data_IF_129478312982
#
_entry.id   IF_129478312982
#
_cell.length_a   1.000
_cell.length_b   1.000
_cell.length_c   1.000
_cell.angle_alpha   90.00
_cell.angle_beta   90.00
_cell.angle_gamma   90.00
#
_symmetry.space_group_name_H-M   'P 1'
#
loop_
_entity.id
_entity.type
_entity.pdbx_description
1 polymer ?
#
# COMPACT_ATOMS: atom_id res chain seq x y z
N UNK A 1 -10.45 -55.20 12.90
CA UNK A 1 -9.05 -54.99 12.24
C UNK A 1 -8.60 -53.26 12.45
N UNK A 2 -6.80 -52.94 12.23
CA UNK A 2 -6.59 -51.62 12.48
C UNK A 2 -6.06 -51.73 10.99
N UNK A 3 -5.75 -49.95 10.16
CA UNK A 3 -4.84 -50.36 9.55
C UNK A 3 -3.14 -49.87 9.88
N UNK A 4 -1.97 -50.47 8.90
CA UNK A 4 -1.12 -50.26 9.30
C UNK A 4 -0.90 -49.03 8.29
N UNK A 5 0.06 -48.31 9.46
CA UNK A 5 0.80 -47.20 8.73
C UNK A 5 2.17 -47.40 8.01
N UNK A 6 2.29 -47.26 6.68
CA UNK A 6 3.56 -47.24 6.06
C UNK A 6 3.96 -45.72 6.02
N UNK A 7 5.58 -45.41 6.60
CA UNK A 7 6.17 -44.09 6.17
C UNK A 7 7.34 -44.96 5.41
N UNK A 8 7.50 -44.19 4.53
CA UNK A 8 9.28 -44.11 4.10
C UNK A 8 8.59 -41.98 3.41
N UNK A 9 9.60 -41.55 4.12
CA UNK A 9 11.42 -41.32 4.16
C UNK A 9 12.13 -41.27 2.92
N UNK A 10 12.61 -39.90 3.13
CA UNK A 10 14.45 -39.29 2.54
C UNK A 10 14.18 -39.81 1.13
N UNK A 11 14.83 -38.16 0.67
CA UNK A 11 15.96 -38.05 0.14
C UNK A 11 16.20 -36.70 -0.72
N UNK A 12 16.60 -35.61 0.54
CA UNK A 12 17.57 -34.41 -0.45
C UNK A 12 18.40 -34.92 -1.70
N UNK A 13 18.62 -33.64 -2.47
CA UNK A 13 19.67 -33.56 -3.18
C UNK A 13 19.79 -32.17 -3.98
N UNK A 14 21.34 -31.96 -3.50
CA UNK A 14 21.85 -30.53 -3.85
C UNK A 14 22.96 -30.54 -4.92
N UNK A 15 23.22 -30.19 -6.53
CA UNK A 15 23.95 -29.61 -6.65
C UNK A 15 23.29 -28.60 -8.22
N UNK A 16 23.71 -27.97 -8.28
CA UNK A 16 24.71 -26.84 -8.06
C UNK A 16 26.00 -27.13 -9.35
N UNK A 17 25.28 -25.43 -10.21
CA UNK A 17 26.01 -25.10 -11.42
C UNK A 17 26.46 -23.65 -11.70
N UNK A 18 27.36 -23.26 -11.99
CA UNK A 18 28.23 -22.24 -11.83
C UNK A 18 28.15 -21.30 -13.36
N UNK A 19 28.38 -19.72 -13.39
CA UNK A 19 28.69 -18.63 -14.62
C UNK A 19 27.95 -18.83 -15.90
N UNK A 20 28.27 -17.55 -15.88
CA UNK A 20 27.93 -17.31 -17.26
C UNK A 20 27.82 -15.61 -17.81
N UNK A 21 29.21 -15.20 -17.45
CA UNK A 21 29.95 -13.67 -18.15
C UNK A 21 29.81 -13.20 -19.46
N UNK A 22 29.26 -12.40 -19.93
CA UNK A 22 29.08 -11.86 -21.21
C UNK A 22 29.17 -10.35 -21.00
N UNK A 23 29.90 -9.51 -21.17
CA UNK A 23 30.20 -8.23 -21.78
C UNK A 23 30.20 -8.37 -23.12
N UNK A 24 29.47 -7.43 -23.54
CA UNK A 24 29.94 -6.84 -24.75
C UNK A 24 29.87 -5.42 -24.95
N UNK A 25 31.13 -4.51 -25.83
CA UNK A 25 31.33 -3.68 -25.68
C UNK A 25 30.94 -2.63 -27.16
N UNK A 26 31.28 -1.28 -27.25
CA UNK A 26 31.54 -0.45 -28.09
C UNK A 26 30.11 -0.36 -29.83
N UNK A 27 29.71 1.20 -29.51
CA UNK A 27 30.74 1.92 -30.18
C UNK A 27 30.38 3.36 -30.45
N UNK A 28 30.78 4.54 -30.85
CA UNK A 28 29.91 5.69 -30.86
C UNK A 28 30.33 5.85 -32.17
N UNK A 29 29.80 6.95 -32.45
CA UNK A 29 30.45 7.71 -33.62
C UNK A 29 29.42 8.91 -34.32
N UNK A 30 29.46 10.39 -33.64
CA UNK A 30 29.65 11.31 -34.44
C UNK A 30 28.23 11.95 -35.53
N UNK A 31 27.57 13.06 -35.20
CA UNK A 31 27.72 14.69 -35.03
C UNK A 31 27.55 14.44 -36.82
N UNK A 32 25.94 15.43 -36.72
CA UNK A 32 25.99 16.59 -38.00
C UNK A 32 24.86 17.64 -37.39
N UNK A 33 25.60 18.69 -37.17
CA UNK A 33 24.54 20.38 -37.64
C UNK A 33 24.32 19.75 -38.60
N UNK A 34 22.80 21.05 -38.62
CA UNK A 34 21.95 21.72 -39.26
C UNK A 34 21.22 22.78 -38.71
N UNK A 35 21.73 24.32 -38.88
CA UNK A 35 20.85 25.14 -38.54
C UNK A 35 19.73 25.47 -39.45
N UNK A 36 18.30 26.13 -39.55
CA UNK A 36 17.62 26.27 -39.99
C UNK A 36 17.08 27.74 -39.12
N UNK A 37 16.63 28.89 -39.52
CA UNK A 37 16.26 30.16 -38.71
C UNK A 37 14.75 30.43 -39.45
N UNK A 38 14.46 31.47 -38.95
CA UNK A 38 12.80 32.08 -39.18
C UNK A 38 11.54 31.33 -38.55
N UNK A 39 10.68 31.79 -38.47
CA UNK A 39 10.19 33.14 -38.43
C UNK A 39 9.36 33.18 -37.24
N UNK A 40 9.35 34.39 -36.83
CA UNK A 40 8.20 35.24 -35.58
C UNK A 40 6.96 34.97 -35.98
N UNK A 41 5.81 35.18 -35.55
CA UNK A 41 4.48 34.73 -35.33
C UNK A 41 4.15 35.75 -33.83
N UNK A 42 3.44 36.80 -33.66
CA UNK A 42 2.80 37.30 -32.92
C UNK A 42 1.68 37.25 -32.58
N UNK A 43 1.04 36.28 -30.90
CA UNK A 43 -0.14 36.06 -30.81
C UNK A 43 0.18 36.14 -29.21
N UNK A 44 -0.64 37.61 -28.62
CA UNK A 44 -1.40 37.84 -28.16
C UNK A 44 -1.96 36.96 -26.65
N UNK A 45 -1.17 37.52 -26.01
CA UNK A 45 -1.31 36.74 -24.41
C UNK A 45 -3.17 35.98 -24.38
N UNK A 46 -3.16 35.08 -23.83
CA UNK A 46 -4.05 34.38 -23.04
C UNK A 46 -3.62 34.49 -21.44
N UNK A 47 -4.20 34.96 -20.49
CA UNK A 47 -3.79 35.19 -19.38
C UNK A 47 -4.36 34.09 -18.51
N UNK A 48 -3.41 32.84 -18.47
CA UNK A 48 -3.60 31.62 -18.11
C UNK A 48 -4.30 32.09 -16.72
N UNK A 49 -5.47 31.94 -16.21
CA UNK A 49 -5.42 32.06 -14.59
C UNK A 49 -5.47 30.99 -13.88
N UNK A 50 -4.09 30.91 -13.12
CA UNK A 50 -3.51 30.05 -12.40
C UNK A 50 -4.33 28.97 -11.50
N UNK A 51 -4.14 27.85 -11.81
CA UNK A 51 -5.09 27.38 -11.06
C UNK A 51 -5.39 26.51 -9.45
N UNK A 52 -4.45 27.54 -8.81
CA UNK A 52 -3.80 27.36 -7.64
C UNK A 52 -4.58 27.65 -6.46
N UNK A 53 -6.01 28.02 -7.06
CA UNK A 53 -7.13 28.19 -6.08
C UNK A 53 -8.25 27.18 -5.32
N UNK A 54 -8.03 26.19 -6.60
CA UNK A 54 -9.32 25.19 -6.00
C UNK A 54 -8.83 23.79 -5.24
N UNK A 55 -7.14 23.33 -5.07
CA UNK A 55 -6.64 22.37 -4.74
C UNK A 55 -6.78 22.93 -2.59
N UNK A 56 -6.78 24.12 -2.75
CA UNK A 56 -6.47 24.59 -1.37
C UNK A 56 -8.07 24.84 -0.80
N UNK A 57 -9.14 24.77 -0.80
CA UNK A 57 -10.87 24.48 -0.63
C UNK A 57 -11.01 22.78 -0.16
N UNK A 58 -10.64 21.85 -1.43
CA UNK A 58 -10.77 20.83 -1.39
C UNK A 58 -10.05 19.77 -0.24
N UNK A 59 -8.72 20.48 0.30
CA UNK A 59 -7.94 20.23 1.14
C UNK A 59 -8.55 20.48 2.12
N UNK A 60 -8.58 21.97 2.95
CA UNK A 60 -9.44 22.23 3.77
C UNK A 60 -10.37 21.70 4.08
N UNK A 61 -11.45 20.80 3.13
CA UNK A 61 -12.70 20.72 3.45
C UNK A 61 -12.81 18.73 4.18
N UNK A 62 -11.13 18.28 3.32
CA UNK A 62 -10.95 17.08 3.68
C UNK A 62 -10.42 16.76 5.36
N UNK A 63 -9.31 17.91 5.77
CA UNK A 63 -8.62 18.42 6.54
C UNK A 63 -9.72 18.35 8.19
N UNK A 64 -10.97 19.44 7.60
CA UNK A 64 -12.09 19.26 8.62
C UNK A 64 -13.01 18.06 8.67
N UNK A 65 -12.88 17.06 7.58
CA UNK A 65 -13.98 16.22 7.58
C UNK A 65 -12.91 14.88 8.74
N UNK A 66 -11.58 15.11 8.08
CA UNK A 66 -10.75 14.14 8.88
C UNK A 66 -10.52 14.91 10.21
N UNK A 67 -10.76 16.25 11.08
CA UNK A 67 -10.47 16.27 12.42
C UNK A 67 -11.85 16.01 12.62
N UNK A 68 -13.32 16.09 12.56
CA UNK A 68 -14.66 15.94 12.87
C UNK A 68 -14.95 14.26 12.82
N UNK A 69 -14.21 13.28 11.70
CA UNK A 69 -13.92 12.10 12.22
C UNK A 69 -13.14 11.54 13.14
N UNK A 70 -11.84 12.35 13.45
CA UNK A 70 -10.96 12.00 14.61
C UNK A 70 -11.71 12.43 16.12
N UNK A 71 -12.49 13.52 15.85
CA UNK A 71 -13.29 13.47 17.12
C UNK A 71 -14.42 13.11 17.93
N UNK A 72 -14.82 11.93 17.16
CA UNK A 72 -15.30 10.86 17.58
C UNK A 72 -15.22 9.84 18.35
N UNK A 73 -13.50 9.79 18.48
CA UNK A 73 -12.58 8.74 18.93
C UNK A 73 -11.64 9.52 19.91
N UNK A 74 -11.95 10.57 20.59
CA UNK A 74 -10.98 11.34 21.68
C UNK A 74 -10.58 10.07 22.73
N UNK A 75 -11.24 9.33 23.08
CA UNK A 75 -10.77 8.59 24.05
C UNK A 75 -9.63 6.92 23.92
N UNK A 76 -9.84 6.82 22.69
CA UNK A 76 -8.78 5.67 22.08
C UNK A 76 -7.09 6.63 21.62
N UNK A 77 -6.11 5.37 21.81
CA UNK A 77 -4.88 6.21 21.82
C UNK A 77 -4.84 6.38 20.68
N UNK A 78 -4.02 7.30 20.45
CA UNK A 78 -3.31 7.85 19.06
C UNK A 78 -2.08 7.01 18.30
N UNK A 79 -2.87 6.73 16.95
CA UNK A 79 -1.97 5.81 16.09
C UNK A 79 -0.19 7.00 15.81
N UNK A 80 0.69 5.95 16.59
CA UNK A 80 2.10 6.21 16.32
C UNK A 80 2.67 5.29 15.13
N UNK A 81 3.08 5.71 14.08
CA UNK A 81 3.17 5.13 12.97
C UNK A 81 4.89 4.43 13.24
N UNK A 82 5.29 4.96 14.22
CA UNK A 82 6.90 4.32 14.08
C UNK A 82 7.34 3.30 15.59
N UNK A 83 6.01 2.96 16.56
CA UNK A 83 5.94 1.74 17.46
C UNK A 83 6.88 0.75 16.84
N UNK A 84 7.49 0.72 18.09
CA UNK A 84 7.95 -0.64 17.87
C UNK A 84 7.15 -1.75 17.94
N UNK A 85 6.21 -1.76 18.71
CA UNK A 85 5.30 -2.78 18.56
C UNK A 85 5.09 -3.59 17.17
N UNK A 86 4.71 -2.85 16.08
CA UNK A 86 4.55 -2.69 14.78
C UNK A 86 5.73 -3.71 14.07
N UNK A 87 7.34 -3.33 14.70
CA UNK A 87 8.15 -3.82 13.60
C UNK A 87 8.32 -5.44 13.17
N UNK A 88 7.69 -6.30 13.88
CA UNK A 88 7.74 -7.93 13.51
C UNK A 88 6.61 -7.70 12.77
N UNK A 89 5.67 -7.27 12.51
CA UNK A 89 4.52 -7.48 11.16
C UNK A 89 4.93 -6.66 9.76
N UNK A 90 5.70 -5.46 10.13
CA UNK A 90 6.92 -4.59 9.21
C UNK A 90 7.38 -5.82 8.51
N UNK A 91 8.22 -5.84 8.59
CA UNK A 91 9.33 -7.08 8.46
C UNK A 91 8.51 -7.61 7.34
N UNK A 92 7.51 -8.74 8.16
CA UNK A 92 6.80 -9.52 6.87
C UNK A 92 6.03 -8.94 6.04
N UNK A 93 5.40 -8.12 6.67
CA UNK A 93 4.76 -7.09 4.80
C UNK A 93 5.49 -7.12 4.19
N UNK A 94 6.96 -6.23 4.22
CA UNK A 94 8.12 -6.09 3.30
C UNK A 94 8.48 -7.00 2.37
N UNK A 95 8.66 -8.12 2.98
CA UNK A 95 9.26 -9.45 2.50
C UNK A 95 7.65 -9.82 1.43
N UNK A 96 6.94 -9.80 1.86
CA UNK A 96 5.38 -9.79 1.05
C UNK A 96 5.17 -9.27 -0.09
N UNK A 97 5.16 -7.77 0.22
CA UNK A 97 4.95 -6.83 -1.07
C UNK A 97 5.67 -6.08 -1.41
N UNK A 98 7.13 -6.28 -1.10
CA UNK A 98 8.27 -5.17 -1.36
C UNK A 98 7.66 -3.73 -1.13
N UNK A 99 8.66 -2.95 -1.79
CA UNK A 99 8.21 -1.06 -2.15
C UNK A 99 7.22 -1.38 -2.83
N UNK A 100 5.76 -0.27 -2.80
CA UNK A 100 4.81 -0.05 -3.54
C UNK A 100 5.20 0.82 -4.41
N UNK A 101 4.50 1.31 -5.31
CA UNK A 101 5.20 1.50 -6.74
C UNK A 101 4.29 3.03 -6.74
N UNK A 102 2.78 3.01 -5.83
CA UNK A 102 2.78 4.24 -6.03
C UNK A 102 2.37 4.26 -4.30
N UNK A 103 3.35 4.88 -3.75
CA UNK A 103 3.85 5.34 -1.94
C UNK A 103 3.43 6.63 -1.50
N UNK A 104 3.03 7.47 -2.50
CA UNK A 104 3.46 8.95 -2.50
C UNK A 104 2.42 9.22 -0.89
N UNK A 105 2.66 9.67 0.25
CA UNK A 105 1.89 10.07 1.07
C UNK A 105 1.15 8.46 1.74
N UNK A 106 1.84 7.68 1.38
CA UNK A 106 1.67 6.30 2.07
C UNK A 106 3.03 6.27 3.37
N UNK A 107 2.33 5.96 4.53
CA UNK A 107 3.09 5.44 5.95
C UNK A 107 3.52 4.31 5.87
N UNK A 108 4.27 3.43 6.61
CA UNK A 108 4.41 2.19 6.84
C UNK A 108 3.01 1.19 7.33
N UNK A 109 2.36 1.75 8.20
CA UNK A 109 0.84 1.13 8.38
C UNK A 109 0.20 0.86 7.69
N UNK A 110 0.04 1.84 6.26
CA UNK A 110 -1.10 1.60 5.21
C UNK A 110 -0.35 0.03 4.35
N UNK A 111 1.26 0.34 4.51
CA UNK A 111 1.52 -1.04 3.49
C UNK A 111 1.30 -1.63 4.46
N UNK A 112 1.52 -2.53 5.35
CA UNK A 112 1.13 -3.09 6.41
C UNK A 112 -0.39 -3.85 6.33
N UNK A 113 -1.32 -2.92 6.14
CA UNK A 113 -2.97 -2.62 6.32
C UNK A 113 -2.72 -3.68 4.44
N UNK A 114 -2.35 -3.23 3.56
CA UNK A 114 -2.42 -4.09 2.74
C UNK A 114 -2.17 -4.81 2.21
N UNK A 115 -1.02 -5.38 2.42
CA UNK A 115 -1.11 -6.93 2.48
C UNK A 115 -1.51 -7.54 3.32
N UNK A 116 -2.27 -6.91 4.34
CA UNK A 116 -3.19 -7.57 5.20
C UNK A 116 -4.52 -8.18 4.62
N UNK A 117 -4.71 -6.74 3.71
CA UNK A 117 -5.99 -6.71 2.59
C UNK A 117 -5.63 -7.93 1.50
N UNK A 118 -4.79 -7.67 0.93
CA UNK A 118 -4.24 -8.86 -0.21
C UNK A 118 -4.23 -10.17 0.48
N UNK A 119 -4.10 -10.82 1.42
CA UNK A 119 -3.63 -12.08 1.84
C UNK A 119 -5.17 -12.91 1.59
N UNK A 120 -5.32 -13.96 0.98
CA UNK A 120 -6.86 -14.54 1.19
C UNK A 120 -7.01 -15.50 2.35
N UNK A 121 -5.45 -15.77 2.55
CA UNK A 121 -6.14 -16.74 4.15
C UNK A 121 -6.64 -16.39 4.79
N UNK A 122 -7.25 -14.85 5.37
CA UNK A 122 -8.52 -14.42 5.92
C UNK A 122 -9.70 -13.97 5.70
N UNK A 123 -9.63 -14.51 4.31
CA UNK A 123 -11.44 -14.82 3.88
C UNK A 123 -11.22 -13.33 2.90
N UNK A 124 -12.06 -13.40 2.03
CA UNK A 124 -12.83 -11.96 1.42
C UNK A 124 -13.03 -11.03 2.07
N UNK A 125 -12.46 -9.83 1.53
CA UNK A 125 -12.28 -8.37 2.07
C UNK A 125 -13.22 -7.53 1.90
N UNK A 126 -14.48 -7.92 0.96
CA UNK A 126 -15.68 -6.64 0.76
C UNK A 126 -16.74 -6.51 1.60
N UNK A 127 -17.18 -5.26 1.70
CA UNK A 127 -18.35 -5.25 2.38
C UNK A 127 -17.86 -5.27 3.88
N UNK A 128 -16.74 -5.40 4.18
CA UNK A 128 -16.65 -5.47 5.56
C UNK A 128 -15.36 -4.22 5.61
N UNK A 129 -14.85 -3.78 7.37
CA UNK A 129 -13.72 -2.91 7.60
C UNK A 129 -12.65 -4.19 7.68
N UNK A 130 -11.62 -3.27 8.27
CA UNK A 130 -10.71 -4.04 8.52
C UNK A 130 -10.22 -4.74 9.68
N UNK A 131 -11.24 -3.80 10.69
CA UNK A 131 -11.54 -4.95 11.82
C UNK A 131 -12.66 -5.63 12.27
N UNK A 132 -13.84 -6.11 11.24
CA UNK A 132 -13.97 -7.04 11.11
C UNK A 132 -13.67 -8.10 10.48
N UNK A 133 -13.11 -7.78 9.12
CA UNK A 133 -12.22 -8.93 8.67
C UNK A 133 -11.56 -9.46 9.82
N UNK A 134 -10.53 -8.99 10.64
CA UNK A 134 -10.19 -9.29 11.37
C UNK A 134 -10.25 -10.38 12.47
N UNK A 135 -11.50 -9.99 12.90
CA UNK A 135 -12.06 -10.77 14.26
C UNK A 135 -12.91 -11.70 13.38
N UNK A 136 -13.14 -11.71 12.49
CA UNK A 136 -14.25 -13.00 10.85
C UNK A 136 -12.90 -13.90 10.57
N UNK A 137 -11.85 -13.50 10.74
CA UNK A 137 -10.13 -14.02 10.73
C UNK A 137 -9.97 -15.53 11.73
N UNK A 138 -10.26 -14.67 13.02
CA UNK A 138 -9.67 -15.74 14.13
C UNK A 138 -11.09 -15.65 14.53
N UNK A 139 -11.96 -15.67 14.46
CA UNK A 139 -13.14 -16.50 15.14
C UNK A 139 -13.80 -17.94 14.15
N UNK A 140 -13.83 -17.40 12.95
CA UNK A 140 -14.74 -18.13 12.07
C UNK A 140 -13.81 -19.22 11.25
N UNK A 141 -12.29 -18.55 11.05
CA UNK A 141 -11.61 -19.32 10.35
C UNK A 141 -10.51 -20.12 11.78
N UNK A 142 -10.51 -19.53 12.60
CA UNK A 142 -9.60 -20.08 13.85
C UNK A 142 -8.18 -19.61 13.16
N UNK A 143 -7.74 -18.90 12.37
CA UNK A 143 -6.58 -18.06 12.08
C UNK A 143 -6.20 -17.36 12.96
N UNK A 144 -4.81 -17.37 12.56
CA UNK A 144 -3.53 -16.46 13.73
C UNK A 144 -3.80 -14.90 12.98
N UNK A 145 -4.38 -13.98 12.76
CA UNK A 145 -4.71 -13.10 11.96
C UNK A 145 -3.16 -12.10 12.55
N UNK A 146 -2.70 -10.78 12.17
CA UNK A 146 -1.06 -10.41 13.03
C UNK A 146 -2.18 -9.20 13.98
N UNK A 147 -1.78 -9.70 15.36
CA UNK A 147 -1.96 -8.76 16.11
C UNK A 147 -2.01 -7.34 16.06
N UNK A 148 -0.52 -6.91 15.08
CA UNK A 148 -0.28 -5.46 15.00
C UNK A 148 -1.68 -5.00 14.53
N UNK A 149 -2.08 -5.45 13.08
CA UNK A 149 -3.61 -4.89 12.66
C UNK A 149 -4.59 -4.89 13.82
N UNK A 150 -4.96 -5.64 14.29
CA UNK A 150 -5.48 -5.48 15.67
C UNK A 150 -5.60 -3.77 16.02
N UNK A 151 -4.71 -3.81 16.54
CA UNK A 151 -3.85 -2.65 17.56
C UNK A 151 -3.61 -1.76 16.88
N UNK A 152 -3.35 -1.37 15.75
CA UNK A 152 -3.59 -0.17 14.36
C UNK A 152 -5.18 0.21 14.31
N UNK A 153 -5.49 -1.03 14.25
CA UNK A 153 -7.76 -0.68 13.87
C UNK A 153 -8.22 -0.22 15.30
N UNK A 154 -7.81 -0.61 16.72
CA UNK A 154 -8.46 0.12 17.90
C UNK A 154 -7.74 1.46 18.29
N UNK A 155 -6.93 2.09 17.55
CA UNK A 155 -6.28 3.42 17.58
C UNK A 155 -7.33 4.37 17.26
N UNK A 156 -7.25 5.51 17.79
CA UNK A 156 -7.92 6.38 17.22
C UNK A 156 -8.56 6.94 15.63
N UNK A 157 -7.23 7.20 15.03
CA UNK A 157 -6.69 7.05 13.77
C UNK A 157 -7.55 5.81 12.38
N UNK A 158 -7.12 4.82 13.16
CA UNK A 158 -7.70 3.01 12.76
C UNK A 158 -9.34 3.20 13.03
N UNK A 159 -9.96 3.76 13.52
CA UNK A 159 -11.34 3.52 13.75
C UNK A 159 -11.66 5.00 12.82
N UNK A 160 -11.64 5.80 13.35
CA UNK A 160 -11.50 7.17 12.86
C UNK A 160 -11.51 7.68 11.14
N UNK A 161 -10.52 6.77 10.63
CA UNK A 161 -10.02 7.68 9.38
C UNK A 161 -10.43 6.35 7.94
N UNK A 162 -10.84 6.39 6.81
CA UNK A 162 -11.49 5.22 6.26
C UNK A 162 -9.97 5.13 5.64
N UNK A 163 -8.96 5.58 5.16
CA UNK A 163 -7.23 5.17 5.13
C UNK A 163 -7.03 3.37 5.91
N UNK A 164 -7.15 3.66 7.01
CA UNK A 164 -6.73 2.92 7.99
C UNK A 164 -8.23 1.79 7.93
N UNK A 165 -9.55 2.22 8.21
CA UNK A 165 -10.55 1.61 8.60
C UNK A 165 -11.04 0.18 7.57
N UNK A 166 -10.67 0.92 6.48
CA UNK A 166 -11.53 0.43 5.02
C UNK A 166 -10.27 0.27 4.40
N UNK A 167 -11.00 -1.37 3.40
CA UNK A 167 -9.94 -2.45 2.93
C UNK A 167 -9.97 -1.54 1.46
N UNK A 168 -8.41 -2.00 0.86
CA UNK A 168 -7.95 -0.90 -0.71
C UNK A 168 -9.15 -0.94 -1.33
N UNK A 169 -9.71 -2.16 -1.88
CA UNK A 169 -10.77 -2.72 -2.99
C UNK A 169 -12.12 -1.24 -1.88
N UNK A 170 -12.26 -0.80 -1.16
CA UNK A 170 -13.37 -0.13 -0.42
C UNK A 170 -14.18 1.05 -1.42
N UNK A 171 -14.97 1.08 -2.44
CA UNK A 171 -14.99 2.22 -3.24
C UNK A 171 -15.62 3.57 -2.92
N UNK A 172 -14.58 3.76 -2.01
CA UNK A 172 -14.99 5.25 -1.33
C UNK A 172 -14.01 6.39 -1.59
N UNK A 173 -12.78 6.04 -2.37
CA UNK A 173 -12.27 6.79 -3.33
C UNK A 173 -13.35 7.34 -4.61
N UNK A 174 -13.66 8.32 -4.41
CA UNK A 174 -15.04 8.56 -4.91
C UNK A 174 -13.95 10.40 -5.89
N UNK A 175 -12.90 9.24 -6.75
CA UNK A 175 -12.31 10.07 -7.57
C UNK A 175 -11.76 9.28 -9.21
N UNK A 176 -12.56 9.04 -9.35
CA UNK A 176 -12.90 8.22 -11.14
C UNK A 176 -14.22 9.41 -11.50
N UNK A 177 -13.79 10.81 -11.76
CA UNK A 177 -15.06 11.81 -12.27
C UNK A 177 -14.49 11.03 -13.90
N UNK A 178 -16.00 10.29 -14.41
CA UNK A 178 -16.32 10.69 -15.84
C UNK A 178 -17.06 11.36 -16.35
#
# INVERSE_FOLDING_TARGET
MPPKKTRSSIASSFQGTKRGTSASASAASSKAASASKQQQGAARGIKEASPVKLHSAEEAAQEAARRTALARFTDADPLDPQDARFDGYWRIAQRKMGKPVHAEGLNRIHHMLRVFDMDPTYGPCMGLTRLERWHRAKDDFEENPPEAVRIILETREGQALDEYRLPVYSSTFGGWGL
#
